data_IF_461797860140
#
_entry.id   IF_461797860140
#
_cell.length_a   1.000
_cell.length_b   1.000
_cell.length_c   1.000
_cell.angle_alpha   90.00
_cell.angle_beta   90.00
_cell.angle_gamma   90.00
#
_symmetry.space_group_name_H-M   'P 1'
#
loop_
_entity.id
_entity.type
_entity.pdbx_description
1 polymer ?
#
# COMPACT_ATOMS: atom_id res chain seq x y z
N UNK A 1 7.80 6.65 -7.10
CA UNK A 1 8.40 7.94 -6.88
C UNK A 1 7.80 9.50 -6.05
N UNK A 2 6.68 9.74 -7.25
CA UNK A 2 6.49 11.36 -6.99
C UNK A 2 5.28 11.06 -5.99
N UNK A 3 4.60 10.18 -6.11
CA UNK A 3 3.32 9.84 -4.62
C UNK A 3 4.29 9.74 -3.00
N UNK A 4 5.41 9.58 -3.28
CA UNK A 4 6.10 9.73 -1.88
C UNK A 4 6.58 10.74 -1.72
N UNK A 5 6.70 11.62 -2.54
CA UNK A 5 7.75 12.86 -2.47
C UNK A 5 6.03 14.23 -1.78
N UNK A 6 4.85 13.79 -2.70
CA UNK A 6 4.21 14.08 -2.29
C UNK A 6 3.70 13.86 -0.91
N UNK A 7 3.15 12.73 -0.78
CA UNK A 7 3.02 12.14 0.63
C UNK A 7 4.36 12.65 1.92
N UNK A 8 4.92 13.36 1.61
CA UNK A 8 6.20 13.74 2.80
C UNK A 8 5.81 15.08 2.41
N UNK A 9 5.62 15.96 1.24
CA UNK A 9 4.95 17.18 1.37
C UNK A 9 3.69 17.22 2.12
N UNK A 10 2.69 16.74 2.09
CA UNK A 10 1.42 16.86 3.31
C UNK A 10 1.57 16.29 4.19
N UNK A 11 2.76 15.99 4.87
CA UNK A 11 3.25 15.26 5.94
C UNK A 11 1.93 13.72 6.70
N UNK A 12 1.98 13.21 5.47
CA UNK A 12 1.17 11.65 6.00
C UNK A 12 1.56 10.83 6.35
N UNK A 13 1.13 10.34 7.26
CA UNK A 13 1.06 9.50 8.36
C UNK A 13 1.40 7.84 7.64
N UNK A 14 2.23 6.80 8.61
CA UNK A 14 2.26 5.67 7.98
C UNK A 14 1.05 4.47 7.70
N UNK A 15 0.32 5.22 8.53
CA UNK A 15 -1.37 4.44 8.73
C UNK A 15 -2.07 4.92 7.50
N UNK A 16 -2.39 6.16 7.08
CA UNK A 16 -2.82 6.59 6.04
C UNK A 16 -2.07 6.17 4.42
N UNK A 17 -0.75 5.91 4.22
CA UNK A 17 -0.02 5.48 3.34
C UNK A 17 -1.06 5.11 2.34
N UNK A 18 -1.20 3.19 3.24
CA UNK A 18 -2.19 2.26 2.69
C UNK A 18 -4.02 2.97 1.77
N UNK A 19 -3.81 3.68 2.65
CA UNK A 19 -5.41 3.85 2.22
C UNK A 19 -5.72 4.97 1.10
N UNK A 20 -4.29 5.54 0.12
CA UNK A 20 -4.35 6.37 -0.54
C UNK A 20 -4.81 5.69 -2.05
N UNK A 21 -5.87 6.25 -2.75
CA UNK A 21 -6.31 5.69 -4.23
C UNK A 21 -5.26 5.62 -4.96
N UNK A 22 -5.06 4.81 -5.33
CA UNK A 22 -3.82 4.04 -6.74
C UNK A 22 -4.83 3.53 -7.70
N UNK A 23 -4.48 4.46 -8.81
CA UNK A 23 -5.31 4.11 -10.28
C UNK A 23 -4.52 2.33 -10.74
N UNK A 24 -5.64 1.29 -10.71
CA UNK A 24 -5.50 -0.13 -11.11
C UNK A 24 -6.11 -0.03 -12.57
N UNK A 25 -5.15 -1.07 -13.53
CA UNK A 25 -5.61 -1.38 -14.68
C UNK A 25 -5.18 -2.91 -14.77
N UNK A 26 -5.59 -3.70 -14.55
CA UNK A 26 -5.62 -5.27 -15.09
C UNK A 26 -4.68 -5.67 -15.67
N UNK A 27 -4.02 -4.72 -16.37
CA UNK A 27 -3.34 -5.62 -17.64
C UNK A 27 -1.89 -4.58 -17.55
N UNK A 28 -1.92 -3.28 -16.59
CA UNK A 28 -0.74 -2.45 -16.50
C UNK A 28 -0.02 -3.05 -15.00
N UNK A 29 -0.68 -2.91 -13.94
CA UNK A 29 -0.09 -3.09 -12.68
C UNK A 29 -1.26 -4.10 -11.71
N UNK A 30 -0.65 -4.16 -10.60
CA UNK A 30 -0.91 -5.32 -9.29
C UNK A 30 -2.43 -4.29 -8.67
N UNK A 31 -3.46 -4.61 -8.15
CA UNK A 31 -4.60 -4.00 -7.21
C UNK A 31 -4.01 -3.33 -5.73
N UNK A 32 -2.77 -4.00 -5.50
CA UNK A 32 -2.01 -3.25 -4.68
C UNK A 32 -0.87 -2.99 -5.12
N UNK A 33 -0.39 -1.77 -4.92
CA UNK A 33 0.81 -1.33 -5.18
C UNK A 33 2.05 -2.02 -4.17
N UNK A 34 3.53 -1.65 -3.93
CA UNK A 34 4.28 -1.99 -3.10
C UNK A 34 4.06 -1.11 -1.60
N UNK A 35 3.51 0.04 -2.16
CA UNK A 35 3.57 1.10 -0.38
C UNK A 35 2.67 0.82 0.21
N UNK A 36 1.45 0.27 -0.69
CA UNK A 36 0.44 0.03 -0.02
C UNK A 36 0.09 -1.31 0.73
N UNK A 37 1.06 -2.08 0.26
CA UNK A 37 1.18 -3.29 0.83
C UNK A 37 1.92 -3.50 2.37
N UNK A 38 3.17 -2.65 2.09
CA UNK A 38 3.85 -2.22 3.31
C UNK A 38 3.16 -1.76 4.19
N UNK A 39 2.51 -0.43 4.15
CA UNK A 39 0.96 0.15 4.28
C UNK A 39 0.52 -0.90 5.70
N UNK A 40 0.05 -1.97 4.53
CA UNK A 40 -1.32 -2.99 5.04
C UNK A 40 -0.35 -3.86 5.99
N UNK A 41 0.44 -3.94 5.68
CA UNK A 41 1.72 -4.85 7.09
C UNK A 41 1.77 -4.16 8.50
N UNK A 42 1.92 -2.75 8.37
CA UNK A 42 2.36 -1.90 9.26
C UNK A 42 0.94 -2.16 10.12
N UNK A 43 -0.16 -2.11 9.60
CA UNK A 43 -1.19 -2.07 9.83
C UNK A 43 -2.14 -3.26 10.34
N UNK A 44 -0.95 -4.24 10.47
CA UNK A 44 -1.24 -5.57 10.48
C UNK A 44 -2.29 -6.56 9.70
N UNK A 45 -2.47 -5.90 9.00
CA UNK A 45 -3.70 -6.66 7.34
C UNK A 45 -2.70 -7.02 6.80
N UNK A 46 -2.27 -8.19 7.08
CA UNK A 46 -1.50 -9.01 5.84
C UNK A 46 -2.05 -9.52 4.71
N UNK A 47 -2.20 -8.64 3.46
CA UNK A 47 -2.69 -9.43 2.30
C UNK A 47 -1.79 -10.52 1.77
N UNK A 48 -1.02 -10.93 1.82
CA UNK A 48 -0.61 -11.86 1.18
C UNK A 48 -0.25 -13.31 2.15
N UNK A 49 -0.42 -12.62 3.65
CA UNK A 49 -0.01 -14.02 4.66
C UNK A 49 -1.04 -14.92 4.93
N UNK A 50 -1.36 -16.15 3.95
CA UNK A 50 -2.10 -17.09 3.73
C UNK A 50 -2.09 -17.55 5.30
N UNK A 51 -3.17 -18.14 6.17
CA UNK A 51 -3.40 -18.46 7.32
C UNK A 51 -3.02 -19.83 7.18
N UNK A 52 -2.74 -20.48 5.93
CA UNK A 52 -2.07 -21.62 5.60
C UNK A 52 -0.50 -21.84 6.30
N UNK A 53 -0.36 -21.55 7.99
CA UNK A 53 -0.06 -22.86 8.58
C UNK A 53 0.13 -24.15 7.75
N UNK A 54 1.46 -24.25 7.68
CA UNK A 54 2.27 -25.51 7.74
C UNK A 54 2.82 -24.83 8.90
#
# INVERSE_FOLDING_TARGET
MYMMALAIQKDLTIDELPLIDIFFLPHFNKPFNFISLAGLEVLGLNYFKNKDKK
#
